data_IF_995550684783
#
_entry.id   IF_995550684783
#
_cell.length_a   1.000
_cell.length_b   1.000
_cell.length_c   1.000
_cell.angle_alpha   90.00
_cell.angle_beta   90.00
_cell.angle_gamma   90.00
#
_symmetry.space_group_name_H-M   'P 1'
#
loop_
_entity.id
_entity.type
_entity.pdbx_description
1 polymer ?
#
# COMPACT_ATOMS: atom_id res chain seq x y z
N UNK A 1 -13.81 7.77 -9.52
CA UNK A 1 -12.98 9.01 -10.95
C UNK A 1 -12.65 8.74 -12.35
N UNK A 2 -13.60 7.65 -13.09
CA UNK A 2 -13.93 7.02 -14.40
C UNK A 2 -12.02 6.81 -15.03
N UNK A 3 -11.26 6.26 -13.66
CA UNK A 3 -10.04 6.05 -14.15
C UNK A 3 -10.18 4.42 -15.03
N UNK A 4 -9.51 4.16 -16.33
CA UNK A 4 -9.41 2.60 -16.87
C UNK A 4 -9.03 1.75 -16.29
N UNK A 5 -9.62 0.53 -15.71
CA UNK A 5 -8.96 -0.63 -15.50
C UNK A 5 -8.01 -0.99 -16.34
N UNK A 6 -6.79 -1.15 -16.30
CA UNK A 6 -5.63 -1.87 -17.04
C UNK A 6 -4.57 -2.90 -16.64
N UNK A 7 -5.01 -4.34 -16.55
CA UNK A 7 -4.78 -5.21 -16.23
C UNK A 7 -3.21 -5.35 -16.42
N UNK A 8 -2.41 -4.62 -17.38
CA UNK A 8 -1.18 -4.62 -17.70
C UNK A 8 -0.34 -3.51 -16.68
N UNK A 9 -1.18 -2.75 -15.53
CA UNK A 9 -0.75 -2.07 -14.56
C UNK A 9 -0.78 -2.77 -12.95
N UNK A 10 -1.37 -3.39 -13.37
CA UNK A 10 -1.63 -4.83 -11.83
C UNK A 10 -0.33 -5.37 -12.14
N UNK A 11 0.22 -5.84 -10.74
CA UNK A 11 1.54 -6.87 -10.90
C UNK A 11 1.66 -7.29 -9.05
N UNK A 12 1.55 -9.02 -9.73
CA UNK A 12 1.54 -9.54 -7.98
C UNK A 12 2.75 -9.59 -7.67
N UNK A 13 2.46 -9.34 -6.24
CA UNK A 13 3.16 -9.33 -5.11
C UNK A 13 3.03 -10.60 -4.41
N UNK A 14 3.63 -10.55 -3.33
CA UNK A 14 3.66 -11.22 -1.87
C UNK A 14 3.98 -11.01 -0.69
N UNK A 15 3.37 -9.59 -0.43
CA UNK A 15 3.46 -8.71 1.00
C UNK A 15 5.10 -8.57 1.62
N UNK A 16 5.89 -9.34 0.83
CA UNK A 16 7.82 -9.07 0.84
C UNK A 16 7.95 -7.60 -0.11
N UNK A 17 9.30 -7.41 0.33
CA UNK A 17 10.04 -6.22 -0.33
C UNK A 17 10.77 -6.92 -1.48
N UNK A 18 10.82 -8.39 -1.15
CA UNK A 18 11.62 -8.84 -2.95
C UNK A 18 10.48 -8.92 -4.15
N UNK A 19 9.27 -9.08 -3.61
CA UNK A 19 8.16 -9.20 -4.45
C UNK A 19 7.92 -7.82 -4.74
N UNK A 20 7.98 -6.82 -4.14
CA UNK A 20 8.03 -5.38 -4.49
C UNK A 20 8.69 -5.15 -5.37
N UNK A 21 10.01 -5.25 -5.30
CA UNK A 21 10.90 -5.22 -6.40
C UNK A 21 10.41 -5.76 -7.62
N UNK A 22 10.70 -6.71 -7.54
CA UNK A 22 10.53 -7.58 -8.60
C UNK A 22 8.62 -7.26 -9.76
N UNK A 23 7.86 -6.75 -8.92
CA UNK A 23 6.49 -6.07 -9.68
C UNK A 23 6.78 -4.56 -10.03
N UNK A 24 7.73 -3.58 -9.29
CA UNK A 24 8.16 -2.20 -9.45
C UNK A 24 8.94 -2.79 -10.97
N UNK A 25 10.08 -3.57 -11.36
CA UNK A 25 10.61 -3.18 -12.13
C UNK A 25 9.95 -3.61 -13.33
N UNK A 26 8.84 -4.61 -13.17
CA UNK A 26 8.10 -4.66 -14.42
C UNK A 26 7.41 -3.56 -14.81
N UNK A 27 6.77 -2.57 -14.06
CA UNK A 27 6.17 -1.37 -14.15
C UNK A 27 6.92 -0.29 -14.38
N UNK A 28 8.38 -0.02 -13.93
CA UNK A 28 9.29 0.91 -14.26
C UNK A 28 10.15 0.69 -15.80
N UNK A 29 9.68 -0.52 -16.17
CA UNK A 29 10.42 -0.64 -17.65
C UNK A 29 8.78 -0.66 -18.81
N UNK A 30 8.27 -0.14 -18.79
CA UNK A 30 7.17 0.30 -19.60
C UNK A 30 7.13 1.22 -20.37
N UNK A 31 6.61 1.16 -21.67
CA UNK A 31 6.90 2.40 -22.34
C UNK A 31 6.10 3.71 -21.91
N UNK A 32 4.78 3.31 -21.16
CA UNK A 32 4.14 4.77 -20.59
C UNK A 32 4.10 4.49 -19.23
N UNK A 33 5.18 5.03 -18.84
CA UNK A 33 5.41 4.91 -17.25
C UNK A 33 3.84 5.56 -16.34
N UNK A 34 4.08 4.62 -15.43
CA UNK A 34 2.64 4.99 -14.43
C UNK A 34 3.65 6.57 -13.41
N UNK A 35 2.36 7.45 -13.09
CA UNK A 35 2.67 8.71 -12.28
C UNK A 35 3.24 8.05 -10.89
N UNK A 36 2.19 6.75 -10.41
CA UNK A 36 2.45 6.56 -9.41
C UNK A 36 2.29 4.82 -9.20
N UNK A 37 2.46 4.54 -7.89
CA UNK A 37 2.25 3.00 -7.65
C UNK A 37 1.80 2.72 -6.58
N UNK A 38 0.83 1.87 -6.57
CA UNK A 38 0.11 2.04 -4.94
C UNK A 38 0.65 0.49 -4.69
N UNK A 39 1.67 0.03 -3.16
CA UNK A 39 1.74 -1.18 -3.05
C UNK A 39 0.52 -1.68 -1.93
N UNK A 40 0.51 -2.81 -1.78
CA UNK A 40 -0.55 -3.70 -1.31
C UNK A 40 -0.14 -4.04 0.15
N UNK A 41 1.01 -3.30 0.64
CA UNK A 41 1.41 -3.13 1.95
C UNK A 41 3.13 -2.54 2.08
N UNK A 42 3.31 -1.83 2.96
CA UNK A 42 4.64 -0.62 3.53
C UNK A 42 5.80 -1.55 3.27
N UNK A 43 6.41 -2.80 3.05
CA UNK A 43 7.58 -3.79 2.58
C UNK A 43 7.38 -3.64 0.81
N UNK A 44 6.24 -3.52 0.55
CA UNK A 44 6.49 -4.30 -0.77
C UNK A 44 6.27 -2.47 -1.36
N UNK A 45 5.58 -1.57 -0.67
CA UNK A 45 6.37 -0.05 -1.16
C UNK A 45 7.70 0.26 -1.07
N UNK A 46 8.15 -0.07 -0.10
CA UNK A 46 10.05 -0.41 0.32
C UNK A 46 10.45 -0.44 -1.14
N UNK A 47 10.12 -1.94 -1.46
CA UNK A 47 10.61 -2.26 -2.60
C UNK A 47 10.38 -1.80 -3.49
N UNK A 48 9.56 -0.96 -3.70
CA UNK A 48 9.09 -0.54 -5.30
C UNK A 48 10.07 1.18 -5.19
N UNK A 49 10.40 1.80 -4.10
CA UNK A 49 10.95 2.40 -3.73
C UNK A 49 12.66 2.20 -3.60
N UNK A 50 12.99 1.50 -3.52
CA UNK A 50 14.47 0.98 -4.00
C UNK A 50 14.45 0.51 -5.03
N UNK A 51 13.87 0.08 -5.73
CA UNK A 51 13.91 -0.25 -7.16
C UNK A 51 13.87 1.00 -8.17
N UNK A 52 13.42 2.11 -7.26
CA UNK A 52 12.73 3.26 -8.44
C UNK A 52 14.04 4.18 -8.26
N UNK A 53 14.55 3.88 -7.31
CA UNK A 53 16.19 4.49 -6.82
C UNK A 53 17.25 3.59 -7.86
N UNK A 54 17.19 2.22 -8.12
CA UNK A 54 17.75 1.82 -8.50
C UNK A 54 18.13 2.45 -10.01
N UNK A 55 17.31 2.57 -10.70
CA UNK A 55 17.03 2.76 -11.82
C UNK A 55 16.98 4.88 -12.20
N UNK A 56 16.84 5.41 -11.09
CA UNK A 56 17.16 6.78 -11.44
C UNK A 56 16.10 7.30 -10.87
N UNK A 57 15.10 7.23 -10.41
CA UNK A 57 13.64 7.58 -10.70
C UNK A 57 13.48 8.55 -9.42
N UNK A 58 13.14 9.47 -8.50
CA UNK A 58 12.91 10.67 -7.74
C UNK A 58 11.27 10.29 -7.22
N UNK A 59 11.36 10.58 -5.97
CA UNK A 59 10.36 10.35 -5.22
C UNK A 59 10.22 11.14 -4.07
N UNK A 60 9.01 11.50 -4.54
CA UNK A 60 7.78 11.48 -5.48
C UNK A 60 7.58 12.26 -6.60
N UNK A 61 8.79 12.89 -7.33
CA UNK A 61 8.98 14.00 -8.38
C UNK A 61 8.83 13.16 -9.42
N UNK A 62 9.31 12.08 -9.67
CA UNK A 62 8.81 11.08 -10.76
C UNK A 62 7.75 10.01 -10.63
N UNK A 63 7.62 9.16 -9.76
CA UNK A 63 6.90 8.41 -9.66
C UNK A 63 6.23 8.71 -8.22
N UNK A 64 5.21 8.96 -7.36
CA UNK A 64 4.68 8.47 -6.26
C UNK A 64 4.43 7.30 -6.30
N UNK A 65 5.06 6.81 -4.52
CA UNK A 65 4.96 5.28 -3.90
C UNK A 65 3.59 5.45 -2.93
N UNK A 66 2.52 4.55 -2.76
CA UNK A 66 1.85 4.38 -1.43
C UNK A 66 1.69 3.49 -0.99
N UNK A 67 2.25 2.91 0.41
CA UNK A 67 1.66 2.15 0.74
C UNK A 67 0.15 1.82 1.56
N UNK A 68 0.71 0.74 2.43
CA UNK A 68 -0.70 0.24 3.49
C UNK A 68 0.22 -0.44 4.41
N UNK A 69 -0.51 -0.34 5.63
CA UNK A 69 -0.67 -0.82 6.57
C UNK A 69 -0.15 0.45 7.99
N UNK A 70 0.48 1.52 7.33
CA UNK A 70 1.16 2.61 8.32
C UNK A 70 2.70 1.57 9.45
N UNK A 71 2.78 0.84 8.95
CA UNK A 71 4.13 0.01 9.49
C UNK A 71 5.45 0.78 10.03
N UNK A 72 6.03 0.79 11.05
CA UNK A 72 6.96 0.87 11.24
C UNK A 72 8.28 1.50 9.91
N UNK A 73 8.42 0.58 9.10
CA UNK A 73 8.76 0.61 7.77
C UNK A 73 8.01 2.26 7.00
N UNK A 74 7.05 2.30 6.91
CA UNK A 74 6.45 3.26 6.49
C UNK A 74 7.63 4.72 7.06
N UNK A 75 7.56 4.68 8.31
CA UNK A 75 8.05 6.10 8.91
C UNK A 75 9.58 5.92 8.49
N UNK A 76 10.51 5.19 8.14
CA UNK A 76 11.85 4.79 8.36
C UNK A 76 12.80 5.14 7.03
N UNK A 77 11.55 4.10 5.86
CA UNK A 77 11.90 5.16 4.84
C UNK A 77 12.39 6.38 4.63
N UNK A 78 12.65 6.39 3.44
CA UNK A 78 12.97 8.24 3.10
C UNK A 78 12.86 7.69 1.22
N UNK A 79 11.81 8.32 0.89
CA UNK A 79 10.98 9.86 1.83
C UNK A 79 10.10 8.95 2.47
N UNK A 80 9.90 9.45 4.05
CA UNK A 80 8.51 8.49 4.48
C UNK A 80 7.32 8.54 3.38
N UNK A 81 6.74 7.00 4.06
CA UNK A 81 5.66 6.88 2.93
C UNK A 81 4.17 7.17 3.26
N UNK A 82 4.03 7.62 2.61
CA UNK A 82 2.34 7.87 2.37
C UNK A 82 1.71 6.27 2.67
N UNK A 83 0.61 6.44 3.44
CA UNK A 83 0.00 5.12 3.35
C UNK A 83 -0.96 4.75 4.21
N UNK A 84 -1.72 3.85 4.10
CA UNK A 84 -3.59 3.45 5.04
C UNK A 84 -3.14 2.79 6.34
N UNK A 85 -3.18 3.71 7.42
CA UNK A 85 -3.47 3.15 8.52
C UNK A 85 -4.80 2.09 9.10
N UNK A 86 -4.57 0.94 9.31
CA UNK A 86 -5.83 0.21 9.32
C UNK A 86 -5.86 0.41 11.47
N UNK A 87 -7.27 0.85 11.95
CA UNK A 87 -7.11 0.38 13.24
C UNK A 87 -6.91 -1.13 14.00
N UNK A 88 -5.94 -1.47 13.95
CA UNK A 88 -5.22 -2.97 14.12
C UNK A 88 -5.66 -3.47 15.60
N UNK A 89 -5.38 -2.73 16.55
CA UNK A 89 -5.66 -2.90 17.54
C UNK A 89 -7.58 -3.00 17.95
N UNK A 90 -7.77 -1.94 17.34
CA UNK A 90 -9.35 -2.33 17.71
C UNK A 90 -10.30 -3.42 16.60
N UNK A 91 -9.56 -3.90 15.94
CA UNK A 91 -10.12 -5.17 14.27
C UNK A 91 -9.75 -6.25 15.47
N UNK A 92 -8.20 -5.90 16.02
CA UNK A 92 -8.05 -7.75 16.97
C UNK A 92 -9.15 -7.98 17.77
N UNK A 93 -8.91 -6.97 18.64
CA UNK A 93 -9.82 -6.76 20.10
C UNK A 93 -11.42 -7.29 19.59
N UNK A 94 -11.74 -7.36 19.06
CA UNK A 94 -12.73 -6.94 18.56
C UNK A 94 -13.24 -8.37 17.73
N UNK A 95 -12.76 -9.12 16.66
CA UNK A 95 -12.25 -10.27 16.37
C UNK A 95 -12.18 -11.50 17.47
N UNK A 96 -11.63 -11.13 18.85
CA UNK A 96 -11.45 -11.63 19.58
C UNK A 96 -12.80 -12.26 20.63
N UNK A 97 -13.11 -10.84 21.00
CA UNK A 97 -14.52 -10.87 21.49
C UNK A 97 -15.68 -11.68 20.54
N UNK A 98 -15.53 -11.37 19.57
CA UNK A 98 -16.38 -12.70 18.26
C UNK A 98 -16.27 -14.05 18.60
N UNK A 99 -15.03 -14.26 18.54
CA UNK A 99 -14.40 -15.41 18.55
C UNK A 99 -14.85 -16.18 19.87
N UNK A 100 -14.53 -15.79 21.12
CA UNK A 100 -15.01 -15.99 22.20
C UNK A 100 -16.90 -16.40 22.82
N UNK A 101 -17.49 -15.28 22.20
CA UNK A 101 -18.90 -15.77 22.03
C UNK A 101 -19.17 -16.86 21.28
N UNK A 102 -18.88 -16.93 20.03
CA UNK A 102 -19.20 -17.71 19.40
C UNK A 102 -18.89 -19.08 19.98
N UNK A 103 -17.23 -19.55 20.75
CA UNK A 103 -16.82 -20.78 21.54
C UNK A 103 -18.10 -21.23 22.36
N UNK A 104 -18.59 -19.65 23.40
CA UNK A 104 -19.82 -19.79 24.27
C UNK A 104 -20.93 -20.13 23.70
N UNK A 105 -21.36 -20.87 22.45
CA UNK A 105 -22.80 -20.40 21.59
C UNK A 105 -23.61 -20.09 21.52
N UNK A 106 -22.76 -18.57 21.26
CA UNK A 106 -23.59 -16.81 21.05
C UNK A 106 -23.78 -16.90 19.25
N UNK A 107 -24.66 -16.35 18.84
CA UNK A 107 -24.65 -16.03 17.76
C UNK A 107 -23.66 -14.94 16.76
N UNK A 108 -23.10 -15.51 16.44
CA UNK A 108 -22.31 -13.99 15.73
C UNK A 108 -22.57 -13.37 14.04
N UNK A 109 -23.65 -13.87 13.56
CA UNK A 109 -23.95 -14.42 12.03
C UNK A 109 -24.26 -12.66 11.76
N UNK A 110 -24.65 -11.68 12.62
CA UNK A 110 -25.48 -10.67 12.38
C UNK A 110 -24.24 -9.82 12.50
N UNK A 111 -23.41 -9.89 13.35
CA UNK A 111 -21.88 -9.13 13.62
C UNK A 111 -21.14 -8.17 12.75
N UNK A 112 -21.12 -7.88 11.72
CA UNK A 112 -20.27 -7.13 11.08
C UNK A 112 -19.79 -6.23 11.66
N UNK A 113 -18.68 -5.87 11.21
CA UNK A 113 -17.93 -4.96 11.50
C UNK A 113 -16.99 -4.26 11.04
N UNK A 114 -17.46 -2.86 10.31
CA UNK A 114 -16.85 -2.20 9.54
C UNK A 114 -16.05 -0.83 10.34
N UNK A 115 -14.71 -1.17 9.73
CA UNK A 115 -13.30 -0.15 10.30
C UNK A 115 -13.40 0.85 9.29
N UNK A 116 -13.00 2.13 9.90
CA UNK A 116 -12.49 3.10 9.02
C UNK A 116 -10.73 3.05 9.04
N UNK A 117 -10.27 3.03 7.66
CA UNK A 117 -8.86 3.14 7.54
C UNK A 117 -9.00 4.72 7.51
N UNK A 118 -7.67 5.52 8.03
CA UNK A 118 -6.93 6.54 7.81
C UNK A 118 -5.63 6.86 6.94
N UNK A 119 -5.93 7.93 5.99
CA UNK A 119 -4.85 8.25 4.83
C UNK A 119 -3.75 8.90 5.83
N UNK A 120 -2.87 8.61 6.07
CA UNK A 120 -1.41 9.02 6.29
C UNK A 120 -0.67 9.38 5.55
N UNK A 121 -0.68 10.66 5.04
CA UNK A 121 0.02 11.46 3.86
C UNK A 121 1.55 11.81 4.32
N UNK A 122 2.47 11.14 4.01
CA UNK A 122 3.81 11.52 4.10
C UNK A 122 4.29 12.08 3.02
N UNK A 123 6.43 12.28 2.15
CA UNK A 123 6.69 12.52 1.55
C UNK A 123 6.77 11.96 0.06
N UNK A 124 6.46 10.37 0.32
CA UNK A 124 6.14 9.68 -1.02
C UNK A 124 5.15 10.13 -1.98
N UNK A 125 4.32 10.68 -1.81
CA UNK A 125 3.41 11.18 -2.29
C UNK A 125 3.52 12.65 -3.05
N UNK A 126 3.26 13.27 -4.62
CA UNK A 126 3.25 14.29 -4.76
C UNK A 126 1.96 14.36 -5.78
N UNK A 127 2.04 15.52 -6.36
CA UNK A 127 1.11 16.12 -7.99
C UNK A 127 2.17 15.14 -9.06
N UNK A 128 1.00 14.71 -9.98
CA UNK A 128 2.08 14.44 -10.93
C UNK A 128 2.82 15.19 -11.78
N UNK A 129 3.96 14.71 -12.74
CA UNK A 129 4.56 15.90 -13.28
C UNK A 129 4.08 16.21 -14.50
N UNK A 130 4.08 16.84 -14.71
CA UNK A 130 3.27 17.58 -15.83
C UNK A 130 3.98 17.75 -17.04
N UNK A 131 3.80 16.54 -18.22
CA UNK A 131 4.33 16.43 -19.09
C UNK A 131 4.13 17.63 -20.01
N UNK A 132 4.97 18.51 -20.11
CA UNK A 132 5.46 19.68 -21.18
C UNK A 132 5.14 19.27 -22.43
#
# INVERSE_FOLDING_TARGET
HNLKYESSLVKQGYFDFESGKVAARKLLNMQNLPSAIIASNDDMAAGVAFEGYENGFSIPEDISVVGFDDSPTASHMWPPLTTVRQPITEMAARATELLILQLQGGDVSSQEAAYTCELVIRSSSGPPKVQG
#
